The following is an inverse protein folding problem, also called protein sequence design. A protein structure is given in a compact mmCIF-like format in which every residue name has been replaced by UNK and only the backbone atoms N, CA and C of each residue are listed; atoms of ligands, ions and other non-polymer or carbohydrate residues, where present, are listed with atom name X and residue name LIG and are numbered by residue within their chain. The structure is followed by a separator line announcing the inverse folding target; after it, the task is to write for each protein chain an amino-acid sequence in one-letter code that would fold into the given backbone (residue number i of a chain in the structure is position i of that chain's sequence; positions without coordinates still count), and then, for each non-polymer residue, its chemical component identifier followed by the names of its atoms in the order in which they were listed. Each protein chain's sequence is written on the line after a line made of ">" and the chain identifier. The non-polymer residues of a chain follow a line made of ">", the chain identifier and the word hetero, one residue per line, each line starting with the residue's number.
data_IF_298271411403
#
_entry.id   IF_298271411403
#
_cell.length_a   1.000
_cell.length_b   1.000
_cell.length_c   1.000
_cell.angle_alpha   90.00
_cell.angle_beta   90.00
_cell.angle_gamma   90.00
#
_symmetry.space_group_name_H-M   'P 1'
#
loop_
_entity.id
_entity.type
_entity.pdbx_description
1 polymer ?
#
# COMPACT_ATOMS: atom_id res chain seq x y z
N UNK A 1 -7.41 -21.57 13.04
CA UNK A 1 -7.64 -20.49 14.06
C UNK A 1 -6.57 -19.43 14.27
N UNK A 2 -7.10 -18.09 14.05
CA UNK A 2 -6.63 -17.04 14.57
C UNK A 2 -7.00 -16.89 16.67
N UNK A 3 -6.51 -16.76 17.23
CA UNK A 3 -6.89 -16.24 18.46
C UNK A 3 -7.59 -14.85 18.62
N UNK A 4 -8.39 -14.45 18.39
CA UNK A 4 -8.40 -13.42 19.14
C UNK A 4 -7.43 -12.57 19.99
N UNK A 5 -6.89 -11.91 19.39
CA UNK A 5 -6.19 -10.85 20.51
C UNK A 5 -7.26 -9.51 21.25
N UNK A 6 -7.39 -9.69 22.71
CA UNK A 6 -8.33 -9.56 23.54
C UNK A 6 -7.84 -8.25 24.41
N UNK A 7 -8.13 -7.10 24.02
CA UNK A 7 -7.76 -5.93 24.88
C UNK A 7 -8.14 -6.15 26.32
N UNK A 8 -6.50 -6.29 27.43
CA UNK A 8 -6.69 -5.99 28.48
C UNK A 8 -6.97 -4.82 29.42
N UNK A 9 -6.12 -4.05 28.98
CA UNK A 9 -6.06 -2.42 29.85
C UNK A 9 -6.01 -1.45 28.60
N UNK A 10 -6.00 -0.65 28.90
CA UNK A 10 -5.71 1.11 28.04
C UNK A 10 -5.25 1.96 28.93
N UNK A 11 -4.07 2.49 28.55
CA UNK A 11 -3.79 3.71 29.52
C UNK A 11 -3.35 4.95 28.01
N UNK A 12 -3.20 5.68 28.54
CA UNK A 12 -2.90 7.27 27.94
C UNK A 12 -1.49 7.85 28.45
N UNK A 13 -0.53 8.49 28.08
CA UNK A 13 0.53 8.92 28.45
C UNK A 13 1.33 9.42 27.62
N UNK A 14 1.86 10.91 28.15
CA UNK A 14 2.71 11.63 27.63
C UNK A 14 4.37 10.98 27.29
N UNK A 15 5.10 10.32 26.58
CA UNK A 15 6.76 9.86 26.42
C UNK A 15 7.27 10.56 25.81
N UNK A 16 8.05 11.33 26.04
CA UNK A 16 8.69 12.47 25.65
C UNK A 16 8.03 13.20 25.10
N UNK A 17 7.17 13.77 25.67
CA UNK A 17 6.53 14.84 24.59
C UNK A 17 5.54 14.45 23.61
N UNK A 18 5.03 12.95 23.82
CA UNK A 18 4.30 12.57 22.56
C UNK A 18 3.01 11.95 22.97
N UNK A 19 1.72 12.17 22.73
CA UNK A 19 0.77 11.18 23.30
C UNK A 19 0.51 9.84 23.07
N UNK A 20 0.37 9.76 23.59
CA UNK A 20 0.73 7.75 23.51
C UNK A 20 -0.18 6.54 24.21
N UNK A 21 -0.64 6.03 23.47
CA UNK A 21 -2.06 5.27 23.87
C UNK A 21 -1.28 3.97 23.97
N UNK A 22 -1.60 3.07 25.48
CA UNK A 22 -1.23 2.41 25.67
C UNK A 22 -1.87 1.17 25.70
N UNK A 23 -1.93 0.32 24.71
CA UNK A 23 -3.00 -1.48 24.71
C UNK A 23 -1.86 -2.55 25.35
N UNK A 24 -2.57 -3.30 26.15
CA UNK A 24 -2.42 -4.46 26.91
C UNK A 24 -3.09 -5.60 26.85
N UNK A 25 -2.17 -6.26 25.97
CA UNK A 25 -2.76 -7.23 24.93
C UNK A 25 -2.30 -8.73 25.20
N UNK A 26 -2.83 -9.67 24.96
CA UNK A 26 -2.00 -11.06 25.56
C UNK A 26 -1.17 -11.21 23.70
N UNK A 27 -0.09 -11.06 24.08
CA UNK A 27 1.17 -11.11 22.97
C UNK A 27 2.29 -10.93 23.51
N UNK A 28 3.10 -11.81 22.75
CA UNK A 28 4.55 -11.57 23.15
C UNK A 28 5.31 -10.43 22.65
N UNK A 29 5.10 -9.67 21.36
CA UNK A 29 5.81 -8.51 21.11
C UNK A 29 5.71 -7.04 21.39
N UNK A 30 6.09 -5.91 21.51
CA UNK A 30 5.82 -4.98 21.65
C UNK A 30 5.68 -3.93 20.35
N UNK A 31 4.33 -3.72 20.19
CA UNK A 31 4.13 -3.04 18.54
C UNK A 31 4.06 -1.42 18.79
N UNK A 32 4.63 -0.62 18.08
CA UNK A 32 4.39 0.70 17.80
C UNK A 32 3.67 1.16 16.39
N UNK A 33 2.76 1.95 16.43
CA UNK A 33 1.99 2.61 15.68
C UNK A 33 2.07 3.97 15.48
N UNK A 34 2.28 4.96 14.50
CA UNK A 34 2.45 6.25 14.35
C UNK A 34 0.53 6.63 13.50
N UNK A 35 -0.21 7.37 14.72
CA UNK A 35 -1.32 7.58 13.89
C UNK A 35 -1.69 8.50 13.02
N UNK A 36 -2.17 8.78 12.37
CA UNK A 36 -3.00 10.35 12.13
C UNK A 36 -4.15 10.45 12.82
N UNK A 37 -4.57 12.32 12.48
CA UNK A 37 -4.60 12.87 11.81
C UNK A 37 -2.89 13.77 12.92
N UNK A 38 -2.53 13.54 14.20
CA UNK A 38 -2.16 14.78 14.91
C UNK A 38 -0.80 13.98 15.07
N UNK A 39 -0.39 12.54 14.65
CA UNK A 39 1.03 11.39 14.82
C UNK A 39 1.07 11.07 16.16
N UNK A 40 0.00 11.07 16.94
CA UNK A 40 -0.03 10.52 18.38
C UNK A 40 0.32 8.81 18.08
N UNK A 41 0.88 8.09 19.28
CA UNK A 41 1.15 6.71 19.18
C UNK A 41 0.53 5.59 19.87
N UNK A 42 0.47 4.66 18.90
CA UNK A 42 -0.31 3.50 19.05
C UNK A 42 0.35 2.58 20.20
N UNK A 43 1.12 2.36 21.02
CA UNK A 43 1.75 0.76 21.44
C UNK A 43 0.65 -0.05 22.09
N UNK A 44 0.76 -1.21 21.53
CA UNK A 44 0.16 -2.64 21.55
C UNK A 44 1.76 -3.26 22.27
N UNK A 45 1.28 -3.86 23.90
CA UNK A 45 2.51 -4.48 24.64
C UNK A 45 1.70 -5.53 25.34
N UNK A 46 2.55 -6.66 25.90
CA UNK A 46 2.88 -7.75 26.69
C UNK A 46 1.88 -7.16 27.91
N UNK A 47 1.15 -7.92 28.53
CA UNK A 47 0.33 -7.53 29.88
C UNK A 47 1.01 -7.46 31.45
N UNK A 48 2.37 -7.87 30.81
CA UNK A 48 3.01 -7.94 31.72
C UNK A 48 4.43 -6.79 31.95
N UNK A 49 4.28 -5.68 30.64
CA UNK A 49 5.16 -4.92 30.58
C UNK A 49 5.58 -3.61 31.52
N UNK A 50 6.15 -3.64 31.84
CA UNK A 50 6.76 -2.48 32.93
C UNK A 50 6.50 -0.93 31.98
N UNK A 51 6.49 0.07 32.75
CA UNK A 51 5.87 1.77 32.45
C UNK A 51 7.63 1.91 31.65
N UNK A 52 8.45 1.61 32.63
CA UNK A 52 9.67 2.10 32.31
C UNK A 52 10.67 1.10 30.91
N UNK A 53 10.05 -0.13 30.76
CA UNK A 53 10.44 -0.90 29.23
C UNK A 53 9.42 -0.16 28.16
N UNK A 54 8.09 0.05 28.44
CA UNK A 54 7.35 1.23 27.44
C UNK A 54 8.21 2.10 26.80
N UNK A 55 8.93 2.98 27.92
CA UNK A 55 9.58 4.56 27.49
C UNK A 55 10.89 4.02 26.69
N UNK A 56 11.79 3.51 26.93
CA UNK A 56 13.15 2.62 26.69
C UNK A 56 12.60 2.32 25.67
N UNK A 57 11.57 1.56 24.83
CA UNK A 57 11.32 1.61 24.15
C UNK A 57 10.90 2.24 22.79
N UNK A 58 9.94 3.30 23.18
CA UNK A 58 10.15 4.64 22.45
C UNK A 58 10.92 5.04 22.64
N UNK A 59 11.71 6.05 23.24
CA UNK A 59 13.00 7.03 23.23
C UNK A 59 14.14 6.25 22.41
N UNK A 60 14.09 4.51 22.06
CA UNK A 60 15.12 4.00 21.39
C UNK A 60 14.63 4.29 19.63
N UNK A 61 13.20 4.71 19.69
CA UNK A 61 12.72 4.55 18.01
C UNK A 61 11.98 6.35 17.94
N UNK A 62 12.63 7.21 18.99
CA UNK A 62 12.30 8.69 18.66
C UNK A 62 12.20 8.86 17.35
N UNK A 63 13.71 9.04 17.01
CA UNK A 63 14.18 9.46 15.43
C UNK A 63 13.37 8.86 14.74
N UNK A 64 13.03 7.51 14.62
CA UNK A 64 11.94 6.92 13.27
C UNK A 64 10.74 7.31 13.94
N UNK A 65 9.97 7.80 15.23
CA UNK A 65 8.84 8.03 15.02
C UNK A 65 8.74 9.70 15.07
N UNK A 66 9.96 10.79 14.79
CA UNK A 66 9.42 11.94 14.51
C UNK A 66 9.72 12.06 12.91
N UNK A 67 10.47 11.02 12.29
CA UNK A 67 10.24 10.89 11.03
C UNK A 67 8.75 10.34 10.42
N UNK A 68 8.30 9.34 10.96
CA UNK A 68 6.81 9.15 10.76
C UNK A 68 5.70 10.38 10.91
N UNK A 69 5.81 11.09 11.89
CA UNK A 69 5.23 12.43 12.72
C UNK A 69 5.15 13.37 11.07
N UNK A 70 6.36 13.60 10.80
CA UNK A 70 6.67 14.43 9.71
C UNK A 70 6.38 14.28 8.88
N UNK A 71 6.25 13.33 8.13
CA UNK A 71 5.63 12.65 6.64
C UNK A 71 4.46 12.41 6.75
N UNK A 72 3.27 12.07 8.32
CA UNK A 72 2.16 12.19 8.44
C UNK A 72 1.21 13.91 8.66
N UNK A 73 2.53 14.96 8.84
CA UNK A 73 2.22 16.32 8.90
C UNK A 73 1.94 16.64 7.26
N UNK A 74 3.20 16.27 6.67
CA UNK A 74 3.28 16.59 4.76
C UNK A 74 2.40 15.87 4.00
N UNK A 75 1.92 14.91 4.58
CA UNK A 75 0.53 14.57 4.22
C UNK A 75 -1.21 15.34 4.12
N UNK A 76 -0.69 15.54 5.49
CA UNK A 76 -1.98 16.01 6.26
C UNK A 76 -2.19 17.76 5.07
N UNK A 77 -0.66 18.21 4.91
CA UNK A 77 -1.36 19.30 4.29
C UNK A 77 -1.06 19.23 2.86
N UNK A 78 -1.28 17.99 2.20
CA UNK A 78 -1.85 17.34 0.88
C UNK A 78 -2.93 17.38 0.43
N UNK A 79 -3.86 18.31 0.13
CA UNK A 79 -5.42 18.00 -0.27
C UNK A 79 -5.01 16.63 -0.98
N UNK A 80 -6.46 15.91 -0.84
CA UNK A 80 -7.22 15.11 -1.70
C UNK A 80 -7.21 15.30 -3.18
N UNK A 81 -6.26 14.51 -3.74
CA UNK A 81 -6.43 14.67 -5.51
C UNK A 81 -8.19 14.89 -5.63
N UNK A 82 -8.14 15.84 -6.36
CA UNK A 82 -9.12 17.10 -7.17
C UNK A 82 -10.03 16.10 -8.49
N UNK A 83 -8.62 15.60 -9.07
CA UNK A 83 -8.64 15.08 -10.38
C UNK A 83 -9.18 16.28 -11.29
N UNK A 84 -8.81 17.48 -11.13
CA UNK A 84 -8.43 18.60 -12.24
C UNK A 84 -8.13 18.66 -12.88
N UNK A 85 -8.51 19.39 -13.94
CA UNK A 85 -7.43 19.78 -15.09
C UNK A 85 -6.50 20.93 -15.16
N UNK A 86 -5.26 20.03 -15.63
CA UNK A 86 -3.75 20.33 -15.22
C UNK A 86 -3.35 19.10 -13.70
N UNK A 87 -4.28 18.49 -13.36
CA UNK A 87 -3.51 18.05 -11.97
C UNK A 87 -3.30 16.63 -12.07
N UNK A 88 -1.82 16.79 -12.20
CA UNK A 88 -0.79 15.26 -12.40
C UNK A 88 -1.39 14.19 -11.68
N UNK A 89 -1.70 13.22 -12.02
CA UNK A 89 -1.65 11.71 -11.25
C UNK A 89 -0.48 10.72 -11.72
N UNK A 90 -0.09 9.95 -10.91
CA UNK A 90 0.92 9.07 -11.27
C UNK A 90 0.14 8.06 -12.16
N UNK A 91 1.10 7.17 -13.14
CA UNK A 91 0.72 6.14 -13.78
C UNK A 91 1.76 5.65 -14.40
N UNK A 92 2.44 4.31 -13.95
CA UNK A 92 3.66 3.57 -14.27
C UNK A 92 4.73 4.07 -13.71
N UNK A 93 4.85 5.22 -13.00
CA UNK A 93 6.06 5.18 -12.32
C UNK A 93 6.33 7.49 -12.30
N UNK A 94 5.68 7.55 -13.87
CA UNK A 94 5.47 8.97 -14.55
C UNK A 94 4.20 9.76 -14.35
N UNK A 95 4.86 11.10 -13.94
CA UNK A 95 3.32 12.03 -13.55
C UNK A 95 2.03 12.18 -15.02
N UNK A 96 1.35 12.06 -15.07
CA UNK A 96 0.78 12.70 -16.33
C UNK A 96 -0.09 13.26 -16.01
N UNK A 97 -0.41 14.48 -16.99
CA UNK A 97 -1.40 15.56 -16.85
C UNK A 97 -2.99 15.20 -16.79
N UNK A 98 -3.96 15.68 -16.56
CA UNK A 98 -4.97 15.52 -16.69
C UNK A 98 -5.29 16.45 -18.16
N UNK A 99 -6.02 16.31 -19.23
CA UNK A 99 -6.67 17.15 -19.66
C UNK A 99 -8.28 16.36 -20.04
N UNK A 100 -9.11 17.81 -19.47
CA UNK A 100 -10.52 17.61 -19.97
C UNK A 100 -10.87 17.44 -21.32
N UNK A 101 -11.57 16.42 -21.30
CA UNK A 101 -12.50 16.34 -22.84
C UNK A 101 -13.97 16.62 -22.57
N UNK A 102 -14.32 18.05 -22.78
CA UNK A 102 -16.02 18.04 -22.32
C UNK A 102 -16.95 16.98 -22.78
N UNK A 103 -17.45 15.61 -22.19
CA UNK A 103 -18.36 15.10 -22.84
C UNK A 103 -20.07 15.36 -22.48
N UNK A 104 -20.80 15.56 -23.04
CA UNK A 104 -22.66 15.96 -23.25
C UNK A 104 -23.40 14.80 -23.15
N UNK A 105 -22.85 14.07 -23.67
CA UNK A 105 -24.04 12.38 -23.40
C UNK A 105 -22.74 11.00 -23.28
N UNK A 106 -23.18 9.89 -22.94
CA UNK A 106 -22.45 8.89 -22.35
C UNK A 106 -21.43 8.98 -21.08
N UNK A 107 -21.04 7.40 -21.17
CA UNK A 107 -20.21 7.02 -19.84
C UNK A 107 -19.35 7.82 -19.61
N UNK A 108 -18.70 8.40 -18.32
CA UNK A 108 -17.58 9.18 -18.32
C UNK A 108 -16.34 8.15 -17.86
N UNK A 109 -15.21 8.39 -18.73
CA UNK A 109 -14.36 7.61 -18.95
C UNK A 109 -12.62 8.53 -18.63
N UNK A 110 -11.67 7.97 -18.59
CA UNK A 110 -10.34 8.03 -18.69
C UNK A 110 -9.40 7.38 -19.67
N UNK A 111 -8.58 7.97 -20.54
CA UNK A 111 -7.59 6.82 -21.14
C UNK A 111 -6.20 7.81 -21.38
N UNK A 112 -5.54 7.06 -21.61
CA UNK A 112 -3.78 7.35 -21.46
C UNK A 112 -3.73 8.09 -23.20
N UNK A 113 -3.20 9.13 -23.54
CA UNK A 113 -3.00 9.55 -25.06
C UNK A 113 -1.48 10.60 -24.71
N UNK A 114 -0.62 9.66 -25.52
CA UNK A 114 1.24 10.10 -25.39
C UNK A 114 1.57 10.45 -24.30
N UNK A 115 1.55 11.53 -23.67
CA UNK A 115 1.97 11.67 -21.75
C UNK A 115 0.82 12.08 -21.50
N UNK A 116 -0.58 11.87 -21.99
CA UNK A 116 -1.68 13.40 -20.65
C UNK A 116 -2.58 11.84 -20.54
N UNK A 117 -3.48 12.57 -19.81
CA UNK A 117 -4.42 11.36 -19.45
C UNK A 117 -5.75 12.14 -19.85
N UNK A 118 -6.78 12.02 -20.79
CA UNK A 118 -7.53 12.26 -21.48
C UNK A 118 -8.74 12.10 -20.61
N UNK A 119 -9.82 12.52 -19.89
CA UNK A 119 -10.65 12.75 -19.24
C UNK A 119 -11.84 13.12 -19.69
N UNK A 120 -12.48 12.34 -19.94
CA UNK A 120 -14.31 12.52 -20.62
C UNK A 120 -14.74 12.94 -19.72
N UNK A 121 -15.17 13.68 -19.61
CA UNK A 121 -16.45 14.39 -18.42
C UNK A 121 -17.26 15.17 -18.55
N UNK A 122 -18.59 15.53 -17.76
CA UNK A 122 -19.30 16.73 -17.99
C UNK A 122 -18.28 18.23 -17.27
N UNK A 123 -18.97 19.05 -17.52
CA UNK A 123 -18.05 20.28 -17.85
C UNK A 123 -18.37 20.31 -15.58
N UNK A 124 -19.49 19.95 -15.64
CA UNK A 124 -19.82 20.53 -13.96
C UNK A 124 -19.51 19.08 -13.52
N UNK A 125 -18.57 18.11 -13.70
CA UNK A 125 -18.49 17.14 -12.82
C UNK A 125 -17.93 16.82 -12.16
N UNK A 126 -18.32 15.87 -10.46
CA UNK A 126 -18.25 16.12 -9.33
C UNK A 126 -16.70 15.77 -9.19
N UNK A 127 -15.91 15.32 -8.37
CA UNK A 127 -14.54 15.01 -7.62
C UNK A 127 -14.63 13.38 -7.69
N UNK A 128 -15.71 12.87 -7.33
CA UNK A 128 -16.39 11.15 -7.62
C UNK A 128 -16.28 10.89 -8.75
N UNK A 129 -16.97 11.63 -9.38
CA UNK A 129 -16.83 11.20 -10.68
C UNK A 129 -15.99 10.56 -11.25
N UNK A 130 -14.85 12.15 -11.51
CA UNK A 130 -13.79 12.39 -11.91
C UNK A 130 -12.52 11.09 -11.33
N UNK A 131 -12.84 11.00 -10.14
CA UNK A 131 -11.85 9.76 -9.18
C UNK A 131 -12.28 8.44 -9.53
N UNK A 132 -14.04 8.09 -10.02
CA UNK A 132 -13.94 6.75 -10.23
C UNK A 132 -13.75 6.19 -11.96
N UNK A 133 -13.75 7.72 -13.23
CA UNK A 133 -12.83 7.24 -13.94
C UNK A 133 -11.72 7.43 -14.03
N UNK A 134 -10.39 7.81 -13.13
CA UNK A 134 -9.33 7.40 -13.18
C UNK A 134 -8.62 5.48 -12.18
N UNK A 135 -9.97 5.52 -11.59
CA UNK A 135 -9.89 4.32 -10.93
C UNK A 135 -10.23 3.40 -11.69
N UNK A 136 -10.81 3.29 -12.63
CA UNK A 136 -11.34 2.93 -13.57
C UNK A 136 -10.06 2.69 -14.78
N UNK A 137 -9.34 3.39 -15.18
CA UNK A 137 -8.27 3.65 -15.84
C UNK A 137 -7.40 2.37 -15.56
N UNK A 138 -6.87 3.28 -14.09
CA UNK A 138 -5.92 1.88 -12.92
C UNK A 138 -6.21 0.33 -13.27
N UNK A 139 -7.47 0.31 -13.05
CA UNK A 139 -7.95 -0.98 -13.10
C UNK A 139 -7.77 -1.51 -14.48
N UNK A 140 -7.83 -1.24 -15.88
CA UNK A 140 -7.74 -1.37 -17.02
C UNK A 140 -6.29 -1.44 -17.40
N UNK A 141 -5.56 -0.38 -17.06
CA UNK A 141 -4.16 -0.58 -17.37
C UNK A 141 -3.36 -1.67 -16.45
N UNK A 142 -3.69 -1.81 -14.76
CA UNK A 142 -3.20 -2.89 -13.97
C UNK A 142 -3.69 -4.58 -14.94
N UNK A 143 -4.41 -4.29 -15.51
CA UNK A 143 -4.88 -5.95 -15.85
C UNK A 143 -4.12 -5.94 -17.30
N UNK A 144 -4.03 -4.99 -17.94
CA UNK A 144 -3.09 -5.33 -19.09
C UNK A 144 -1.76 -5.51 -18.88
N UNK A 145 -1.56 -4.75 -18.05
CA UNK A 145 0.17 -5.17 -17.28
C UNK A 145 0.22 -6.28 -16.85
N UNK A 146 -0.44 -6.91 -16.39
CA UNK A 146 -0.42 -8.40 -15.22
C UNK A 146 -0.56 -9.33 -16.45
N UNK A 147 -1.56 -9.33 -17.94
CA UNK A 147 -1.50 -10.21 -18.41
C UNK A 147 0.20 -10.17 -19.40
N UNK A 148 0.87 -9.32 -19.08
CA UNK A 148 1.97 -9.21 -20.23
C UNK A 148 2.76 -9.81 -19.39
N UNK A 149 3.08 -9.11 -17.49
CA UNK A 149 4.42 -9.45 -17.07
C UNK A 149 4.45 -10.54 -16.35
N UNK A 150 3.19 -11.02 -16.41
CA UNK A 150 2.66 -12.21 -15.05
C UNK A 150 3.19 -13.68 -16.00
N UNK A 151 2.89 -14.14 -17.27
CA UNK A 151 3.18 -15.16 -17.64
C UNK A 151 5.56 -15.35 -17.35
N UNK A 152 6.05 -14.71 -17.52
CA UNK A 152 7.35 -14.16 -17.22
C UNK A 152 8.02 -14.56 -15.80
N UNK A 153 7.27 -13.81 -15.07
CA UNK A 153 6.89 -13.79 -13.57
C UNK A 153 7.07 -15.50 -13.11
N UNK A 154 5.46 -15.74 -13.44
CA UNK A 154 5.24 -17.62 -13.50
C UNK A 154 6.50 -18.43 -13.76
N UNK A 155 7.26 -17.78 -15.53
CA UNK A 155 7.79 -18.98 -15.72
C UNK A 155 9.27 -18.75 -14.78
N UNK A 156 9.52 -17.54 -14.29
CA UNK A 156 10.62 -17.78 -13.21
C UNK A 156 10.34 -18.28 -12.00
N UNK A 157 9.14 -18.31 -11.53
CA UNK A 157 8.95 -18.66 -9.62
C UNK A 157 8.77 -20.42 -10.10
N UNK A 158 8.20 -20.54 -11.41
CA UNK A 158 7.72 -22.09 -11.90
C UNK A 158 6.64 -22.35 -10.96
N UNK A 159 5.80 -21.27 -10.40
CA UNK A 159 3.84 -21.72 -10.15
C UNK A 159 3.13 -20.78 -11.34
N UNK A 160 1.87 -20.86 -11.15
CA UNK A 160 0.77 -20.15 -11.97
C UNK A 160 -0.31 -20.01 -11.19
N UNK A 161 -0.66 -18.75 -11.04
CA UNK A 161 -2.14 -18.08 -10.88
C UNK A 161 -2.93 -19.00 -11.62
N UNK A 162 -3.89 -19.52 -10.54
CA UNK A 162 -5.56 -19.70 -11.24
C UNK A 162 -6.15 -18.71 -11.62
N UNK A 163 -6.02 -17.71 -10.87
CA UNK A 163 -6.94 -16.36 -11.11
C UNK A 163 -5.99 -14.88 -10.31
N UNK A 164 -6.11 -13.74 -11.52
CA UNK A 164 -5.75 -12.95 -10.87
C UNK A 164 -6.79 -11.77 -10.49
N UNK A 165 -6.96 -11.11 -9.37
CA UNK A 165 -8.10 -10.38 -9.34
C UNK A 165 -7.42 -8.52 -9.12
N UNK A 166 -7.81 -7.78 -9.06
CA UNK A 166 -8.01 -6.43 -8.84
C UNK A 166 -8.47 -5.91 -7.62
N UNK A 167 -8.13 -5.33 -6.86
CA UNK A 167 -8.85 -4.53 -5.70
C UNK A 167 -8.20 -3.45 -5.08
N UNK A 168 -8.89 -2.15 -4.94
CA UNK A 168 -8.51 -1.41 -3.71
C UNK A 168 -8.41 -2.05 -2.40
N UNK A 169 -6.87 -1.56 -1.81
CA UNK A 169 -6.44 -2.08 -0.50
C UNK A 169 -5.77 -1.09 -0.08
N UNK A 170 -5.89 -1.19 1.20
CA UNK A 170 -5.68 -0.05 2.19
C UNK A 170 -3.75 -0.71 2.71
N UNK A 171 -3.76 -1.70 3.21
CA UNK A 171 -2.81 -2.15 3.66
C UNK A 171 -1.65 -3.28 3.08
N UNK A 172 -1.82 -3.56 2.18
CA UNK A 172 -1.12 -4.48 1.67
C UNK A 172 -1.24 -4.25 -0.12
N UNK A 173 -0.22 -4.95 -0.67
CA UNK A 173 0.03 -4.47 -2.55
C UNK A 173 -0.28 -5.99 -2.74
N UNK A 174 -0.30 -6.95 -2.16
CA UNK A 174 -0.91 -8.37 -2.69
C UNK A 174 -1.44 -9.14 -1.79
N UNK A 175 -2.19 -10.47 -2.13
CA UNK A 175 -2.34 -11.61 -1.38
C UNK A 175 -2.45 -12.94 -2.18
N UNK A 176 -1.77 -13.97 -1.61
CA UNK A 176 -2.13 -14.70 -2.61
C UNK A 176 -2.86 -16.21 -1.59
N UNK A 177 -3.96 -16.69 -1.81
CA UNK A 177 -4.86 -17.53 -1.44
C UNK A 177 -4.08 -18.81 -2.36
N UNK A 178 -3.26 -19.93 -1.12
CA UNK A 178 -2.37 -20.60 -1.05
C UNK A 178 -3.05 -21.77 -1.72
N UNK A 179 -4.30 -22.43 -1.54
CA UNK A 179 -5.37 -23.29 -1.65
C UNK A 179 -5.80 -23.55 -2.79
N UNK A 180 -6.21 -21.98 -3.67
CA UNK A 180 -6.84 -22.24 -4.34
C UNK A 180 -5.85 -21.63 -5.73
N UNK A 181 -4.64 -20.74 -5.07
CA UNK A 181 -3.40 -20.66 -6.02
C UNK A 181 -4.33 -19.06 -6.65
N UNK A 182 -5.01 -18.20 -6.49
CA UNK A 182 -5.89 -17.31 -6.55
C UNK A 182 -4.77 -16.12 -6.04
N UNK A 183 -4.80 -15.32 -7.06
CA UNK A 183 -3.87 -14.28 -6.41
C UNK A 183 -4.51 -12.94 -6.51
N UNK A 184 -4.54 -11.67 -5.59
CA UNK A 184 -5.08 -10.35 -5.53
C UNK A 184 -3.94 -9.19 -5.85
N UNK A 185 -4.41 -8.62 -6.15
CA UNK A 185 -3.02 -7.43 -6.56
C UNK A 185 -3.83 -5.93 -5.96
N UNK A 186 -2.92 -4.90 -5.70
CA UNK A 186 -3.53 -3.27 -5.27
C UNK A 186 -4.07 -2.51 -6.45
N UNK A 187 -4.95 -2.41 -6.57
CA UNK A 187 -5.22 -1.02 -7.71
C UNK A 187 -4.17 -0.48 -8.13
N UNK A 188 -3.48 0.16 -6.70
CA UNK A 188 -2.43 1.55 -6.75
C UNK A 188 -1.01 0.90 -6.96
N UNK A 189 -0.81 0.02 -7.72
CA UNK A 189 0.07 -0.20 -8.02
C UNK A 189 0.08 -0.23 -9.64
N UNK A 190 -0.54 0.14 -10.22
CA UNK A 190 -0.43 0.86 -11.74
C UNK A 190 0.21 2.53 -11.67
N UNK A 191 0.19 3.10 -9.95
CA UNK A 191 0.86 4.07 -9.87
C UNK A 191 2.22 4.28 -10.34
N UNK A 192 2.87 2.75 -9.92
CA UNK A 192 4.17 2.87 -9.72
C UNK A 192 4.75 2.14 -10.77
N UNK A 193 6.25 2.15 -11.38
CA UNK A 193 6.98 1.86 -11.98
C UNK A 193 6.84 0.35 -12.42
N UNK A 194 6.54 -0.64 -13.61
CA UNK A 194 6.48 -2.12 -13.77
C UNK A 194 6.96 -3.17 -13.19
N UNK A 195 8.71 -2.52 -12.37
CA UNK A 195 9.58 -3.52 -11.66
C UNK A 195 8.71 -3.44 -10.15
N UNK A 196 7.75 -2.63 -9.63
CA UNK A 196 7.18 -3.00 -8.92
C UNK A 196 6.07 -3.55 -8.71
N UNK A 197 5.25 -3.68 -10.00
CA UNK A 197 4.11 -5.16 -10.22
C UNK A 197 4.97 -6.16 -10.29
N UNK A 198 6.38 -6.20 -11.08
CA UNK A 198 6.94 -7.68 -11.08
C UNK A 198 7.41 -8.42 -9.96
N UNK A 199 7.99 -6.97 -9.09
CA UNK A 199 8.17 -7.66 -7.41
C UNK A 199 6.84 -8.31 -6.63
N UNK A 200 5.52 -7.94 -6.94
CA UNK A 200 4.27 -8.31 -5.91
C UNK A 200 4.14 -9.24 -6.56
N UNK A 201 4.04 -9.19 -8.11
CA UNK A 201 3.87 -10.52 -8.64
C UNK A 201 4.76 -11.93 -7.50
N UNK A 202 5.74 -11.74 -8.25
CA UNK A 202 7.00 -12.81 -7.80
C UNK A 202 6.63 -13.01 -6.73
N UNK A 203 6.39 -12.31 -5.72
CA UNK A 203 6.40 -12.28 -4.22
C UNK A 203 4.98 -12.89 -4.07
N UNK A 204 3.66 -12.62 -4.79
CA UNK A 204 2.51 -13.77 -4.33
C UNK A 204 2.60 -14.69 -4.79
N UNK A 205 3.47 -15.23 -5.76
CA UNK A 205 3.50 -16.54 -6.38
C UNK A 205 4.76 -17.36 -5.71
N UNK A 206 5.34 -16.39 -5.01
CA UNK A 206 6.84 -17.76 -3.85
C UNK A 206 5.72 -17.68 -3.06
N UNK A 207 4.24 -17.72 -2.41
CA UNK A 207 3.90 -18.05 -1.52
C UNK A 207 2.90 -19.07 -2.05
N UNK A 208 3.28 -19.33 -3.12
CA UNK A 208 2.41 -21.25 -3.47
C UNK A 208 3.50 -21.83 -2.99
N UNK A 209 4.74 -21.40 -2.84
CA UNK A 209 6.02 -22.49 -2.51
C UNK A 209 6.24 -22.58 -0.97
N UNK A 210 5.63 -20.98 0.03
CA UNK A 210 5.89 -21.07 1.29
C UNK A 210 4.84 -20.36 1.55
N UNK A 211 4.35 -20.60 2.62
CA UNK A 211 3.52 -20.01 2.79
C UNK A 211 3.82 -18.13 3.98
N UNK A 212 4.65 -18.27 4.45
CA UNK A 212 5.35 -17.11 5.54
C UNK A 212 6.72 -16.77 5.08
N UNK A 213 6.57 -15.78 5.47
CA UNK A 213 8.14 -15.16 5.44
C UNK A 213 9.14 -15.58 5.98
N UNK A 214 9.83 -17.05 6.13
CA UNK A 214 10.92 -17.56 6.87
C UNK A 214 12.27 -17.68 5.63
N UNK A 215 13.37 -17.66 6.13
CA UNK A 215 14.58 -17.78 5.44
C UNK A 215 13.92 -18.68 4.30
N UNK A 216 13.45 -19.30 3.99
CA UNK A 216 13.07 -20.30 2.28
C UNK A 216 12.54 -19.54 1.81
N UNK A 217 11.34 -18.91 2.13
CA UNK A 217 10.97 -17.63 1.48
C UNK A 217 11.99 -16.33 0.91
N UNK A 218 12.64 -16.58 1.41
CA UNK A 218 13.79 -15.26 0.91
C UNK A 218 14.50 -15.36 0.69
N UNK A 219 15.34 -16.79 0.63
CA UNK A 219 15.65 -17.47 0.07
C UNK A 219 15.63 -17.74 -1.68
N UNK A 220 14.25 -18.20 -2.03
CA UNK A 220 13.27 -18.04 -3.50
C UNK A 220 13.77 -16.30 -3.56
N UNK A 221 13.04 -15.92 -2.79
CA UNK A 221 13.11 -14.41 -3.40
C UNK A 221 14.57 -13.79 -3.67
N UNK A 222 15.65 -13.97 -3.06
CA UNK A 222 16.77 -13.77 -3.56
C UNK A 222 16.88 -14.53 -4.85
N UNK A 223 16.46 -15.25 -5.26
CA UNK A 223 17.02 -16.26 -6.59
C UNK A 223 15.90 -15.55 -7.63
N UNK A 224 14.62 -15.22 -7.43
CA UNK A 224 13.50 -14.98 -8.38
C UNK A 224 14.32 -13.72 -8.76
N UNK A 225 14.00 -12.60 -8.00
CA UNK A 225 13.91 -11.11 -8.02
C UNK A 225 14.98 -10.46 -6.91
N UNK A 226 16.10 -10.56 -7.78
CA UNK A 226 17.04 -10.05 -6.37
C UNK A 226 17.22 -8.71 -5.82
N UNK A 227 16.94 -7.79 -6.71
CA UNK A 227 16.78 -6.68 -6.07
C UNK A 227 15.88 -6.26 -5.25
N UNK A 228 14.68 -7.17 -5.05
CA UNK A 228 13.42 -7.19 -3.96
C UNK A 228 13.76 -6.34 -3.00
N UNK A 229 14.06 -6.15 -2.14
CA UNK A 229 14.45 -5.50 -1.09
C UNK A 229 14.76 -3.91 -1.51
N UNK A 230 15.16 -3.46 -2.35
CA UNK A 230 15.37 -1.87 -3.18
C UNK A 230 13.63 -2.00 -3.59
N UNK A 231 13.41 -2.20 -4.15
CA UNK A 231 11.65 -2.70 -4.86
C UNK A 231 11.07 -1.98 -3.40
N UNK A 232 10.90 -2.98 -2.93
CA UNK A 232 10.29 -3.24 -1.50
C UNK A 232 10.79 -1.65 -0.78
N UNK A 233 11.53 -1.05 -0.31
CA UNK A 233 11.92 -0.12 0.22
C UNK A 233 10.89 1.28 -0.18
N UNK A 234 11.16 0.89 -2.01
CA UNK A 234 10.67 1.70 -2.39
C UNK A 234 9.09 1.84 -1.99
N UNK A 235 8.46 1.18 -2.02
CA UNK A 235 6.68 0.44 -2.03
C UNK A 235 6.38 1.21 -0.92
N UNK A 236 7.47 0.79 0.28
CA UNK A 236 7.07 1.12 1.70
C UNK A 236 6.69 2.31 1.80
N UNK A 237 7.81 3.32 1.57
CA UNK A 237 8.10 4.73 1.74
C UNK A 237 6.42 5.13 1.02
N UNK A 238 5.79 4.76 -0.25
CA UNK A 238 4.67 5.28 -1.04
C UNK A 238 3.37 5.15 -0.69
N UNK A 239 3.50 3.56 0.11
CA UNK A 239 2.23 2.80 0.80
C UNK A 239 2.11 3.83 2.06
N UNK A 240 2.87 4.26 2.67
CA UNK A 240 3.04 5.23 3.62
C UNK A 240 2.36 7.13 2.71
N UNK A 241 2.25 7.23 2.13
CA UNK A 241 2.16 8.40 1.98
C UNK A 241 1.17 8.36 0.84
N UNK A 242 0.08 7.32 -0.01
CA UNK A 242 -0.86 7.34 -1.03
C UNK A 242 -1.97 6.48 -0.94
N UNK A 243 -1.81 5.65 0.53
CA UNK A 243 -3.06 5.04 0.50
C UNK A 243 -4.13 5.61 1.62
N UNK A 244 -4.75 6.42 0.62
CA UNK A 244 -5.87 7.14 1.51
C UNK A 244 -7.50 6.08 1.58
#
# INVERSE_FOLDING_TARGET
>A
MRKRVHLLREKSLLIDGIPTEIRYKNIKNLYLRVCPPDGHIELSVPQRTTQRKIEHFVSRRRAWIEERRRLLLVRAEKSEPQYAEGECIPLWGAAYPIVYRPLTHGKVYAEVAEHQILLHVPVDSNVELRRAAIMALYSTQLSAAIEREAPACEQTVGKRASLWRIRAMKTRWGSCNVRTAAITLNLHLARYDLRALRYVITHELTHLWVRGHDARFYARMDAYFPDWREVRRALNVWNRNDIV
#
